data_IF_820443135014
#
_entry.id   IF_820443135014
#
_cell.length_a   1.000
_cell.length_b   1.000
_cell.length_c   1.000
_cell.angle_alpha   90.00
_cell.angle_beta   90.00
_cell.angle_gamma   90.00
#
_symmetry.space_group_name_H-M   'P 1'
#
loop_
_entity.id
_entity.type
_entity.pdbx_description
1 polymer ?
#
# COMPACT_ATOMS: atom_id res chain seq x y z
N UNK A 1 9.36 5.97 -57.95
CA UNK A 1 10.22 6.00 -56.85
C UNK A 1 8.91 6.39 -55.93
N UNK A 2 8.44 6.46 -55.04
CA UNK A 2 7.46 7.08 -53.68
C UNK A 2 8.60 8.23 -52.81
N UNK A 3 7.81 9.01 -52.77
CA UNK A 3 9.02 9.78 -52.10
C UNK A 3 8.12 9.96 -50.50
N UNK A 4 8.23 9.66 -49.79
CA UNK A 4 7.33 9.74 -48.21
C UNK A 4 7.74 11.16 -47.49
N UNK A 5 7.13 12.00 -47.56
CA UNK A 5 8.02 12.94 -46.55
C UNK A 5 7.18 13.20 -45.42
N UNK A 6 7.55 13.16 -44.41
CA UNK A 6 7.20 13.09 -42.79
C UNK A 6 6.82 14.63 -42.29
N UNK A 7 6.43 15.74 -42.56
CA UNK A 7 6.37 16.82 -41.58
C UNK A 7 5.45 16.43 -39.89
N UNK A 8 6.90 16.45 -38.93
CA UNK A 8 6.50 16.65 -37.72
C UNK A 8 5.33 17.44 -37.12
N UNK A 9 4.90 18.47 -38.06
CA UNK A 9 3.98 19.36 -37.19
C UNK A 9 2.80 19.05 -37.95
N UNK A 10 1.86 18.20 -38.41
CA UNK A 10 0.99 17.65 -39.46
C UNK A 10 1.22 16.28 -39.02
N UNK A 11 0.28 15.58 -38.61
CA UNK A 11 0.40 13.86 -38.41
C UNK A 11 -0.45 13.40 -39.85
N UNK A 12 -0.11 14.36 -40.70
CA UNK A 12 -0.75 13.33 -42.16
C UNK A 12 0.70 13.29 -42.91
N UNK A 13 0.54 11.98 -43.65
CA UNK A 13 1.65 11.47 -45.11
C UNK A 13 0.64 12.25 -46.27
N UNK A 14 1.71 13.15 -46.77
CA UNK A 14 1.70 13.66 -48.14
C UNK A 14 2.32 13.19 -49.00
N UNK A 15 1.73 11.80 -50.38
CA UNK A 15 2.34 11.07 -50.84
C UNK A 15 2.21 12.17 -52.17
N UNK A 16 3.71 12.45 -52.62
CA UNK A 16 3.99 13.23 -53.73
C UNK A 16 4.59 11.96 -55.12
N UNK A 17 3.54 11.93 -55.89
CA UNK A 17 3.68 11.37 -57.05
C UNK A 17 3.85 12.40 -58.63
N UNK A 18 4.76 11.53 -59.30
CA UNK A 18 5.71 12.66 -60.47
C UNK A 18 4.69 12.81 -61.17
N UNK A 19 3.95 14.11 -61.05
CA UNK A 19 2.91 14.57 -61.90
C UNK A 19 2.37 15.26 -61.36
N UNK A 20 2.37 16.61 -61.51
CA UNK A 20 1.55 17.81 -61.27
C UNK A 20 0.59 17.76 -59.99
N UNK A 21 1.50 18.26 -59.19
CA UNK A 21 0.68 17.90 -57.88
C UNK A 21 -0.46 19.15 -57.57
N UNK A 22 -1.77 18.39 -57.27
CA UNK A 22 -2.90 18.99 -57.22
C UNK A 22 -3.03 20.11 -55.54
N UNK A 23 -2.61 20.80 -55.73
CA UNK A 23 -2.77 22.05 -54.64
C UNK A 23 -3.91 21.77 -53.57
N UNK A 24 -5.02 22.10 -54.89
CA UNK A 24 -6.15 22.27 -53.90
C UNK A 24 -6.90 21.23 -53.59
N UNK A 25 -6.28 19.76 -53.83
CA UNK A 25 -6.50 18.73 -52.94
C UNK A 25 -5.99 18.57 -51.92
N UNK A 26 -4.65 19.01 -52.03
CA UNK A 26 -4.04 19.17 -50.56
C UNK A 26 -4.25 19.60 -49.81
N UNK A 27 -4.71 21.07 -49.98
CA UNK A 27 -5.52 21.86 -49.10
C UNK A 27 -6.69 21.62 -48.34
N UNK A 28 -7.61 20.61 -49.03
CA UNK A 28 -8.93 19.89 -48.87
C UNK A 28 -8.53 18.92 -47.74
N UNK A 29 -7.60 18.22 -48.40
CA UNK A 29 -6.84 16.82 -47.24
C UNK A 29 -6.56 17.22 -46.27
N UNK A 30 -5.68 18.24 -45.99
CA UNK A 30 -5.10 19.06 -45.11
C UNK A 30 -5.67 19.91 -43.96
N UNK A 31 -7.20 20.23 -44.64
CA UNK A 31 -7.45 21.33 -43.96
C UNK A 31 -6.90 22.76 -43.90
N UNK A 32 -6.00 22.90 -44.72
CA UNK A 32 -5.32 24.27 -44.87
C UNK A 32 -5.46 25.33 -45.90
N UNK A 33 -5.47 26.44 -45.96
CA UNK A 33 -5.55 27.26 -46.61
C UNK A 33 -4.62 26.48 -48.23
N UNK A 34 -4.90 27.49 -48.81
CA UNK A 34 -4.80 27.49 -50.78
C UNK A 34 -2.92 27.85 -50.31
N UNK A 35 -2.73 28.66 -50.21
CA UNK A 35 -1.45 29.17 -49.97
C UNK A 35 -0.37 28.49 -49.35
N UNK A 36 -0.73 28.12 -47.88
CA UNK A 36 -0.40 27.40 -46.64
C UNK A 36 -0.01 26.13 -47.76
N UNK A 37 -0.96 25.44 -48.66
CA UNK A 37 -0.91 23.95 -49.03
C UNK A 37 0.60 24.24 -50.21
N UNK A 38 0.51 25.43 -50.79
CA UNK A 38 1.29 25.57 -51.95
C UNK A 38 2.61 25.62 -51.44
N UNK A 39 2.97 26.06 -50.16
CA UNK A 39 4.03 26.45 -49.53
C UNK A 39 4.96 25.05 -49.14
N UNK A 40 3.68 24.53 -49.02
CA UNK A 40 3.80 22.81 -47.88
C UNK A 40 4.28 22.16 -49.28
N UNK A 41 3.74 21.90 -50.33
CA UNK A 41 4.07 21.27 -51.69
C UNK A 41 5.58 21.68 -52.27
N UNK A 42 5.34 23.12 -52.37
CA UNK A 42 6.87 23.32 -52.73
C UNK A 42 8.28 23.30 -51.66
N UNK A 43 8.24 22.83 -50.71
CA UNK A 43 8.85 23.03 -49.77
C UNK A 43 9.57 24.21 -49.04
N UNK A 44 8.51 24.80 -49.34
CA UNK A 44 9.01 26.55 -48.80
C UNK A 44 8.82 26.88 -47.54
N UNK A 45 8.05 25.54 -46.87
CA UNK A 45 7.73 25.98 -45.23
C UNK A 45 9.23 25.52 -44.36
N UNK A 46 10.20 26.35 -44.37
CA UNK A 46 11.11 26.55 -43.75
C UNK A 46 10.76 27.73 -42.87
N UNK A 47 9.46 27.06 -41.48
CA UNK A 47 10.00 27.80 -40.35
C UNK A 47 11.36 28.12 -39.79
N UNK A 48 11.84 29.07 -40.52
CA UNK A 48 12.98 29.77 -39.91
C UNK A 48 12.31 29.99 -38.28
N UNK A 49 12.90 28.30 -37.93
CA UNK A 49 13.22 28.50 -36.01
C UNK A 49 13.78 29.86 -36.12
N UNK A 50 13.37 31.15 -35.28
CA UNK A 50 14.45 32.25 -35.00
C UNK A 50 15.06 31.62 -34.02
N UNK A 51 16.07 31.26 -34.33
CA UNK A 51 17.28 30.82 -34.04
C UNK A 51 17.91 32.02 -33.09
N UNK A 52 17.45 32.49 -32.24
CA UNK A 52 18.28 33.02 -31.21
C UNK A 52 19.51 33.11 -30.55
N UNK A 53 20.01 33.78 -31.73
CA UNK A 53 21.63 34.18 -31.09
C UNK A 53 22.29 34.77 -30.03
N UNK A 54 20.95 34.64 -29.41
CA UNK A 54 21.45 35.13 -28.13
C UNK A 54 21.87 34.24 -27.08
N UNK A 55 22.91 34.28 -26.38
CA UNK A 55 23.09 32.91 -24.93
C UNK A 55 21.67 33.55 -23.97
N UNK A 56 21.24 31.97 -23.32
CA UNK A 56 19.76 32.47 -22.73
C UNK A 56 20.20 32.88 -21.65
N UNK A 57 19.41 33.61 -20.66
CA UNK A 57 19.47 34.23 -19.83
C UNK A 57 19.73 33.17 -18.67
N UNK A 58 19.46 31.82 -18.71
CA UNK A 58 19.31 30.64 -18.37
C UNK A 58 20.37 30.01 -18.09
N UNK A 59 21.71 30.16 -18.69
CA UNK A 59 22.89 29.75 -19.37
C UNK A 59 24.08 29.41 -17.82
N UNK A 60 24.00 30.68 -17.58
CA UNK A 60 25.00 30.47 -16.37
C UNK A 60 24.19 29.88 -15.20
N UNK A 61 23.25 29.52 -14.98
CA UNK A 61 22.66 28.64 -14.46
C UNK A 61 22.36 27.34 -14.33
N UNK A 62 22.16 26.89 -15.76
CA UNK A 62 21.82 25.32 -15.93
C UNK A 62 22.62 24.38 -15.39
N UNK A 63 24.13 24.73 -15.14
CA UNK A 63 24.96 23.73 -14.79
C UNK A 63 24.81 23.47 -12.84
N UNK A 64 23.97 24.44 -12.34
CA UNK A 64 23.15 24.60 -10.33
C UNK A 64 22.10 24.04 -10.58
N UNK A 65 21.13 24.62 -11.58
CA UNK A 65 20.05 23.84 -11.92
C UNK A 65 20.17 21.93 -12.00
N UNK A 66 20.74 22.00 -13.08
CA UNK A 66 21.18 20.18 -13.44
C UNK A 66 21.94 19.21 -12.07
N UNK A 67 22.93 19.83 -11.38
CA UNK A 67 23.66 19.39 -10.36
C UNK A 67 22.30 19.23 -8.93
N UNK A 68 21.65 20.27 -8.80
CA UNK A 68 20.27 20.33 -7.48
C UNK A 68 19.39 19.24 -7.62
N UNK A 69 18.98 19.35 -9.37
CA UNK A 69 17.93 18.30 -9.79
C UNK A 69 18.17 17.25 -9.87
N UNK A 70 19.59 16.27 -10.16
CA UNK A 70 20.49 15.01 -10.27
C UNK A 70 20.65 14.66 -8.69
N UNK A 71 20.95 15.51 -7.86
CA UNK A 71 21.43 14.87 -6.57
C UNK A 71 20.18 15.29 -5.82
N UNK A 72 18.97 16.32 -5.70
CA UNK A 72 18.01 16.42 -4.57
C UNK A 72 17.00 16.15 -5.10
N UNK A 73 16.57 16.16 -6.57
CA UNK A 73 15.26 16.20 -7.20
C UNK A 73 14.53 17.33 -6.73
N UNK A 74 14.88 18.90 -6.72
CA UNK A 74 14.09 19.62 -6.66
C UNK A 74 13.07 20.17 -7.74
N UNK A 75 12.02 20.96 -6.89
CA UNK A 75 10.76 21.32 -7.92
C UNK A 75 11.53 22.42 -8.70
N UNK A 76 10.64 22.62 -10.23
CA UNK A 76 10.97 23.73 -10.99
C UNK A 76 11.02 24.99 -10.38
N UNK A 77 9.91 25.13 -9.06
CA UNK A 77 9.42 26.58 -8.73
C UNK A 77 10.80 26.60 -7.33
N UNK A 78 11.16 25.81 -6.84
CA UNK A 78 12.25 26.07 -5.75
C UNK A 78 13.58 25.84 -6.13
N UNK A 79 13.83 26.01 -7.23
CA UNK A 79 14.93 25.98 -8.78
C UNK A 79 15.10 27.09 -8.87
N UNK A 80 13.97 27.88 -9.13
CA UNK A 80 13.32 29.43 -9.87
C UNK A 80 14.06 30.07 -8.45
N UNK A 81 13.25 29.90 -7.41
CA UNK A 81 13.61 30.74 -6.41
C UNK A 81 15.17 30.99 -6.23
N UNK A 82 16.06 29.62 -6.03
CA UNK A 82 17.18 29.69 -5.45
C UNK A 82 18.49 30.41 -6.55
N UNK A 83 17.43 30.30 -8.37
CA UNK A 83 18.60 31.32 -9.14
C UNK A 83 18.22 32.60 -9.13
N UNK A 84 17.07 32.70 -8.66
CA UNK A 84 16.47 34.10 -8.41
C UNK A 84 17.33 34.98 -7.63
N UNK A 85 17.63 34.45 -6.51
CA UNK A 85 18.39 34.97 -5.11
C UNK A 85 19.62 34.69 -5.79
N UNK A 86 20.61 34.30 -6.72
CA UNK A 86 21.57 34.62 -7.18
C UNK A 86 21.73 35.30 -8.61
N UNK A 87 20.33 36.52 -8.56
CA UNK A 87 20.54 37.30 -9.73
C UNK A 87 19.87 36.65 -11.10
N UNK A 88 19.35 35.84 -11.30
CA UNK A 88 18.67 35.39 -12.54
C UNK A 88 17.22 36.30 -12.84
N UNK A 89 17.61 37.22 -13.92
CA UNK A 89 16.43 38.23 -14.32
C UNK A 89 15.06 37.50 -15.31
N UNK A 90 15.27 36.03 -15.10
CA UNK A 90 14.48 35.37 -16.39
C UNK A 90 13.35 34.67 -15.88
N UNK A 91 12.07 34.60 -16.82
CA UNK A 91 10.70 33.97 -16.24
C UNK A 91 11.11 32.74 -15.64
N UNK A 92 10.57 32.71 -14.53
CA UNK A 92 9.81 31.38 -14.08
C UNK A 92 9.06 30.05 -14.93
N UNK A 93 8.91 30.99 -16.04
CA UNK A 93 8.25 29.19 -17.14
C UNK A 93 9.44 28.80 -18.24
N UNK A 94 10.31 29.61 -17.93
CA UNK A 94 11.79 29.29 -18.80
C UNK A 94 12.27 28.41 -17.58
N UNK A 95 12.39 28.47 -16.53
CA UNK A 95 13.02 27.30 -15.84
C UNK A 95 12.13 26.33 -15.53
N UNK A 96 10.90 26.33 -15.88
CA UNK A 96 9.49 25.37 -15.68
C UNK A 96 10.29 23.69 -16.95
N UNK A 97 10.04 24.76 -18.10
CA UNK A 97 10.39 24.56 -19.21
C UNK A 97 11.77 23.68 -19.43
N UNK A 98 12.96 24.09 -18.65
CA UNK A 98 13.68 23.74 -18.84
C UNK A 98 14.02 21.89 -18.25
N UNK A 99 13.63 22.48 -16.99
CA UNK A 99 13.60 21.41 -15.35
C UNK A 99 12.77 20.13 -16.36
N UNK A 100 11.82 20.47 -17.20
CA UNK A 100 10.60 19.44 -17.28
C UNK A 100 11.71 18.59 -18.79
N UNK A 101 11.89 19.30 -19.71
CA UNK A 101 13.01 18.43 -20.89
C UNK A 101 13.91 17.90 -20.06
N UNK A 102 14.53 18.12 -18.98
CA UNK A 102 15.73 17.45 -18.23
C UNK A 102 15.15 16.38 -17.62
N UNK A 103 13.84 16.50 -16.91
CA UNK A 103 13.35 15.32 -16.32
C UNK A 103 12.97 14.22 -17.44
N UNK A 104 12.49 15.04 -18.22
CA UNK A 104 11.66 14.21 -19.53
C UNK A 104 13.28 13.16 -20.41
N UNK A 105 14.45 13.78 -20.54
CA UNK A 105 15.62 13.04 -20.64
C UNK A 105 16.02 12.20 -19.59
N UNK A 106 15.87 12.54 -18.24
CA UNK A 106 16.09 11.39 -17.33
C UNK A 106 15.01 10.29 -17.25
N UNK A 107 13.77 10.59 -17.36
CA UNK A 107 12.67 9.74 -17.61
C UNK A 107 13.03 8.65 -19.34
N UNK A 108 14.07 9.25 -20.11
CA UNK A 108 13.85 8.33 -21.71
C UNK A 108 14.73 7.45 -21.31
N UNK A 109 15.72 7.14 -20.06
CA UNK A 109 17.07 6.46 -19.86
C UNK A 109 15.95 4.76 -19.80
N UNK A 110 15.99 4.09 -21.13
CA UNK A 110 15.79 3.19 -20.70
C UNK A 110 16.22 2.04 -19.66
N UNK A 111 15.29 2.17 -18.78
CA UNK A 111 15.36 0.66 -17.59
C UNK A 111 15.35 -0.38 -18.49
N UNK A 112 16.64 -1.12 -18.26
CA UNK A 112 16.64 -2.82 -18.71
C UNK A 112 15.47 -3.32 -17.71
N UNK A 113 14.95 -4.17 -18.09
CA UNK A 113 13.89 -4.51 -17.08
C UNK A 113 14.81 -5.91 -16.72
N UNK A 114 15.76 -6.16 -15.41
CA UNK A 114 16.02 -7.24 -15.00
C UNK A 114 15.39 -8.00 -14.61
N UNK A 115 15.33 -9.15 -15.27
CA UNK A 115 14.46 -10.45 -15.21
C UNK A 115 15.01 -11.23 -13.88
N UNK A 116 14.28 -11.60 -13.07
CA UNK A 116 14.67 -12.02 -11.63
C UNK A 116 14.31 -13.48 -12.11
N UNK A 117 15.28 -14.59 -11.87
CA UNK A 117 15.27 -16.38 -12.03
C UNK A 117 13.94 -16.77 -10.81
N UNK A 118 13.37 -17.76 -10.95
CA UNK A 118 11.93 -18.54 -10.41
C UNK A 118 13.10 -17.91 -8.54
N UNK A 119 12.48 -18.43 -7.83
CA UNK A 119 12.91 -18.16 -6.27
C UNK A 119 13.38 -17.56 -5.86
N UNK A 120 13.91 -16.28 -6.57
CA UNK A 120 15.25 -15.55 -6.21
C UNK A 120 14.70 -14.09 -5.48
N UNK A 121 13.78 -13.63 -5.40
CA UNK A 121 12.97 -12.51 -5.38
C UNK A 121 11.60 -12.10 -5.03
N UNK A 122 11.37 -11.79 -3.44
CA UNK A 122 10.13 -11.56 -2.98
C UNK A 122 10.34 -9.84 -2.74
N UNK A 123 9.04 -9.11 -2.86
CA UNK A 123 9.00 -7.67 -2.05
C UNK A 123 7.59 -8.07 -1.40
N UNK A 124 8.20 -6.47 -0.18
CA UNK A 124 7.04 -6.95 0.97
C UNK A 124 6.69 -5.07 1.02
N UNK A 125 5.13 -4.82 1.03
CA UNK A 125 5.02 -3.97 1.65
C UNK A 125 3.90 -3.72 2.16
N UNK A 126 3.24 -2.78 2.58
CA UNK A 126 1.84 -2.62 3.52
C UNK A 126 0.92 -1.26 2.53
N UNK A 127 -0.18 -1.66 2.58
CA UNK A 127 -1.25 -0.51 2.00
C UNK A 127 -1.93 0.00 3.47
N UNK A 128 -1.24 0.93 4.02
CA UNK A 128 -1.68 1.97 5.68
C UNK A 128 -2.73 2.23 5.42
N UNK A 129 -3.50 2.06 6.41
CA UNK A 129 -4.78 3.22 6.80
C UNK A 129 -5.86 3.29 5.88
N UNK A 130 -6.53 1.65 5.50
CA UNK A 130 -7.61 1.54 4.49
C UNK A 130 -8.61 1.82 5.02
N UNK A 131 -9.33 3.15 5.22
CA UNK A 131 -10.72 3.32 5.77
C UNK A 131 -11.59 2.70 4.81
N UNK A 132 -12.74 1.64 5.26
CA UNK A 132 -13.58 1.21 4.47
C UNK A 132 -15.19 1.04 5.79
N UNK A 133 -16.37 1.40 5.08
CA UNK A 133 -17.45 1.47 6.06
C UNK A 133 -18.40 0.08 5.87
N UNK A 134 -18.68 -0.59 6.69
CA UNK A 134 -19.60 -1.74 6.65
C UNK A 134 -21.30 -1.05 6.30
N UNK A 135 -22.02 -2.52 6.23
CA UNK A 135 -23.38 -2.11 5.70
C UNK A 135 -24.47 -1.60 7.00
N UNK A 136 -23.38 -1.59 8.34
CA UNK A 136 -24.27 -1.05 9.04
C UNK A 136 -23.58 0.67 9.40
N UNK A 137 -23.11 1.38 8.42
CA UNK A 137 -22.22 2.37 8.91
C UNK A 137 -21.14 2.76 9.75
N UNK A 138 -20.35 1.63 10.11
CA UNK A 138 -19.58 1.44 10.65
C UNK A 138 -17.88 1.58 10.22
N UNK A 139 -16.96 2.28 10.62
CA UNK A 139 -16.03 2.83 10.22
C UNK A 139 -14.77 1.67 10.31
N UNK A 140 -14.36 0.93 9.44
CA UNK A 140 -12.97 0.54 9.83
C UNK A 140 -11.60 0.72 9.23
N UNK A 141 -10.69 1.26 9.70
CA UNK A 141 -9.58 1.58 9.48
C UNK A 141 -8.29 0.50 9.71
N UNK A 142 -7.96 -0.46 8.34
CA UNK A 142 -7.12 -1.29 8.33
C UNK A 142 -5.96 -1.38 7.41
N UNK A 143 -4.70 -2.61 7.77
CA UNK A 143 -3.97 -2.51 6.87
C UNK A 143 -4.20 -3.59 6.06
N UNK A 144 -3.15 -3.88 4.96
CA UNK A 144 -3.13 -4.54 4.22
C UNK A 144 -1.38 -5.25 3.87
N UNK A 145 -1.14 -6.14 4.50
CA UNK A 145 0.15 -6.64 4.41
C UNK A 145 0.49 -7.29 2.22
N UNK A 146 1.49 -6.83 1.99
CA UNK A 146 1.25 -6.91 0.37
C UNK A 146 2.95 -7.24 0.47
N UNK A 147 2.83 -9.21 -0.47
CA UNK A 147 3.95 -10.06 -0.94
C UNK A 147 3.50 -10.46 -2.66
N UNK A 148 4.85 -10.04 -3.01
CA UNK A 148 4.75 -9.89 -4.45
C UNK A 148 5.96 -10.79 -5.10
N UNK A 149 5.99 -12.30 -5.14
CA UNK A 149 7.15 -12.72 -6.03
C UNK A 149 7.24 -12.01 -7.58
N UNK A 150 8.70 -11.70 -7.57
CA UNK A 150 9.21 -11.12 -8.70
C UNK A 150 9.40 -11.82 -10.38
N UNK A 151 9.58 -13.02 -10.30
CA UNK A 151 9.27 -13.82 -11.50
C UNK A 151 7.90 -13.80 -12.07
N UNK A 152 7.06 -14.75 -11.09
CA UNK A 152 5.46 -15.15 -11.41
C UNK A 152 4.70 -14.21 -11.28
N UNK A 153 4.99 -12.79 -10.76
CA UNK A 153 4.39 -11.93 -9.99
C UNK A 153 2.67 -12.58 -9.17
N UNK A 154 2.89 -13.47 -8.81
CA UNK A 154 2.29 -14.49 -7.34
C UNK A 154 1.96 -13.53 -6.12
N UNK A 155 1.27 -13.44 -6.03
CA UNK A 155 0.68 -11.93 -4.98
C UNK A 155 -0.34 -12.98 -3.57
N UNK A 156 0.51 -12.47 -2.80
CA UNK A 156 -0.16 -12.77 -1.46
C UNK A 156 -0.59 -11.72 -0.45
N UNK A 157 -1.67 -11.65 0.05
CA UNK A 157 -2.14 -10.35 0.52
C UNK A 157 -3.20 -10.94 1.76
N UNK A 158 -2.80 -9.81 2.67
CA UNK A 158 -3.53 -10.55 4.31
C UNK A 158 -3.82 -9.19 4.93
N UNK A 159 -5.15 -8.79 5.26
CA UNK A 159 -6.00 -8.40 6.58
C UNK A 159 -5.31 -8.39 7.84
N UNK A 160 -5.06 -6.88 7.93
CA UNK A 160 -4.53 -6.53 9.42
C UNK A 160 -5.01 -4.88 10.09
N UNK A 161 -5.08 -5.27 11.64
CA UNK A 161 -5.25 -4.06 11.90
C UNK A 161 -4.30 -3.37 12.55
N UNK A 162 -2.95 -3.73 12.34
CA UNK A 162 -2.14 -3.29 13.08
C UNK A 162 -0.58 -3.90 11.98
N UNK A 163 0.63 -2.98 12.17
CA UNK A 163 1.80 -3.31 11.70
C UNK A 163 2.79 -3.41 12.40
N UNK A 164 2.74 -4.18 13.50
CA UNK A 164 3.53 -3.82 14.72
C UNK A 164 4.73 -5.70 14.04
N UNK A 165 5.81 -5.75 14.60
CA UNK A 165 6.37 -6.58 14.58
C UNK A 165 6.03 -7.76 14.34
N UNK A 166 5.66 -8.30 15.74
CA UNK A 166 4.86 -9.23 15.32
C UNK A 166 3.70 -9.62 14.39
N UNK A 167 3.20 -8.69 14.32
CA UNK A 167 1.72 -8.48 12.68
C UNK A 167 2.44 -9.15 11.54
N UNK A 168 3.99 -8.55 11.21
CA UNK A 168 4.63 -8.56 10.52
C UNK A 168 5.32 -9.69 9.93
N UNK A 169 5.78 -10.88 11.17
CA UNK A 169 6.45 -11.95 11.09
C UNK A 169 5.19 -13.17 11.02
N UNK A 170 3.94 -12.94 11.42
CA UNK A 170 2.90 -13.64 11.48
C UNK A 170 2.60 -13.35 10.17
N UNK A 171 2.71 -12.70 9.59
CA UNK A 171 1.87 -11.96 7.34
C UNK A 171 2.75 -13.11 6.82
N UNK A 172 4.63 -12.48 7.42
CA UNK A 172 4.99 -13.17 6.43
C UNK A 172 5.06 -15.21 6.39
N UNK A 173 4.84 -15.39 7.96
CA UNK A 173 4.91 -16.93 7.69
C UNK A 173 3.95 -17.48 7.73
N UNK A 174 2.55 -16.80 7.20
CA UNK A 174 1.26 -17.51 6.62
C UNK A 174 1.39 -17.39 4.83
N UNK A 175 2.49 -16.13 4.92
CA UNK A 175 2.81 -16.31 3.29
C UNK A 175 3.55 -17.22 2.88
N UNK A 176 4.68 -17.68 3.61
CA UNK A 176 5.61 -18.70 3.45
C UNK A 176 4.80 -19.71 3.33
N UNK A 177 3.72 -20.80 4.22
CA UNK A 177 2.90 -21.52 4.02
C UNK A 177 2.28 -21.54 3.25
N UNK A 178 1.47 -20.35 2.60
CA UNK A 178 0.74 -20.25 1.36
C UNK A 178 1.54 -20.76 0.29
N UNK A 179 2.62 -20.23 0.06
CA UNK A 179 3.82 -20.61 -0.84
C UNK A 179 4.19 -22.28 -1.17
N UNK A 180 3.87 -22.37 0.07
CA UNK A 180 5.25 -23.75 0.09
C UNK A 180 6.46 -23.62 0.53
N UNK A 181 7.24 -22.58 0.49
CA UNK A 181 8.56 -22.38 0.58
C UNK A 181 8.47 -20.59 0.64
N UNK A 182 10.18 -20.23 0.64
CA UNK A 182 10.55 -19.13 1.19
C UNK A 182 11.49 -18.62 -0.12
N UNK A 183 11.50 -17.74 -0.42
CA UNK A 183 12.79 -17.00 -1.70
C UNK A 183 13.66 -16.77 -1.12
N UNK A 184 14.87 -17.06 -2.33
CA UNK A 184 16.33 -16.72 -1.32
C UNK A 184 16.28 -14.90 -0.69
N UNK A 185 15.40 -14.14 -1.23
CA UNK A 185 15.92 -12.68 -1.36
C UNK A 185 14.51 -11.99 -1.09
N UNK A 186 14.26 -10.81 0.32
CA UNK A 186 13.30 -10.31 0.13
C UNK A 186 13.35 -9.02 0.28
N UNK A 187 12.91 -8.32 -0.48
CA UNK A 187 12.93 -7.15 -0.52
C UNK A 187 12.17 -6.03 0.16
N UNK A 188 12.77 -5.12 1.24
CA UNK A 188 11.62 -4.31 2.65
C UNK A 188 12.12 -2.68 2.18
N UNK A 189 11.00 -2.07 1.73
CA UNK A 189 10.87 -0.33 1.62
C UNK A 189 11.34 -0.25 3.48
N UNK A 190 12.19 1.04 3.80
CA UNK A 190 13.14 1.03 4.94
C UNK A 190 11.73 1.51 6.33
N UNK A 191 11.26 0.24 6.67
CA UNK A 191 10.06 0.32 7.36
C UNK A 191 10.58 0.09 8.69
N UNK A 192 10.26 0.73 9.92
CA UNK A 192 10.40 0.91 11.07
C UNK A 192 10.80 -0.98 11.80
N UNK A 193 9.80 -1.71 11.35
CA UNK A 193 9.34 -2.96 11.68
C UNK A 193 10.80 -3.40 11.62
N UNK A 194 11.51 -3.77 10.29
CA UNK A 194 12.55 -4.33 9.42
C UNK A 194 13.55 -3.43 10.09
N UNK A 195 14.15 -2.07 9.42
CA UNK A 195 15.02 -0.65 9.49
C UNK A 195 15.31 -0.51 11.15
N UNK A 196 16.31 -1.11 11.44
CA UNK A 196 16.78 0.30 13.13
C UNK A 196 17.53 1.20 12.44
N UNK A 197 18.41 1.27 11.51
CA UNK A 197 19.39 2.42 10.80
C UNK A 197 19.34 2.51 9.98
N UNK A 198 19.42 3.55 9.15
CA UNK A 198 19.86 3.57 7.46
C UNK A 198 20.89 4.74 7.71
N UNK A 199 21.94 4.62 7.30
CA UNK A 199 23.16 5.35 6.88
C UNK A 199 23.12 6.10 5.73
N UNK A 200 22.63 7.27 5.23
CA UNK A 200 22.49 7.70 4.45
C UNK A 200 23.84 8.06 3.56
N UNK A 201 24.86 8.29 4.41
CA UNK A 201 26.23 8.85 3.26
C UNK A 201 27.07 7.44 3.26
N UNK A 202 26.82 6.06 3.82
CA UNK A 202 27.68 5.03 3.67
C UNK A 202 26.28 4.16 3.10
N UNK A 203 25.42 4.03 2.92
CA UNK A 203 24.19 3.10 2.46
C UNK A 203 24.42 2.06 3.00
N UNK A 204 24.89 2.01 4.24
CA UNK A 204 24.82 1.04 5.12
C UNK A 204 23.72 0.86 5.99
N UNK A 205 22.74 -0.36 6.12
CA UNK A 205 21.84 -0.52 6.58
C UNK A 205 21.77 -1.64 7.62
N UNK A 206 21.31 -1.24 8.90
CA UNK A 206 21.63 -2.15 9.80
C UNK A 206 19.65 -2.60 10.60
N UNK A 207 19.75 -3.56 10.32
CA UNK A 207 18.60 -4.44 10.15
C UNK A 207 17.76 -4.38 12.42
N UNK A 208 16.53 -4.53 12.39
CA UNK A 208 16.22 -4.66 13.96
C UNK A 208 17.13 -6.29 14.20
N UNK A 209 17.43 -6.40 15.02
CA UNK A 209 18.15 -7.65 15.82
C UNK A 209 17.19 -8.91 16.03
N UNK A 210 16.01 -8.47 16.61
CA UNK A 210 14.68 -9.96 16.03
C UNK A 210 13.98 -10.02 14.81
N UNK A 211 14.29 -8.91 13.78
CA UNK A 211 13.87 -9.10 12.28
C UNK A 211 14.92 -9.89 11.98
N UNK A 212 16.68 -9.78 12.12
CA UNK A 212 17.53 -10.44 11.53
C UNK A 212 17.55 -11.88 12.00
N UNK A 213 17.14 -12.26 13.48
CA UNK A 213 16.57 -13.62 13.64
C UNK A 213 15.90 -14.25 13.01
N UNK A 214 14.77 -13.42 13.06
CA UNK A 214 13.56 -14.26 12.13
C UNK A 214 13.99 -14.49 10.69
N UNK A 215 14.38 -13.35 9.83
CA UNK A 215 15.05 -13.35 8.64
C UNK A 215 15.98 -15.07 8.73
N UNK A 216 16.66 -15.17 9.44
CA UNK A 216 17.88 -16.04 9.35
C UNK A 216 17.15 -17.74 9.71
N UNK A 217 16.18 -17.62 10.78
CA UNK A 217 15.39 -18.71 11.02
C UNK A 217 14.12 -19.21 9.89
N UNK A 218 14.23 -18.64 8.91
CA UNK A 218 12.93 -18.22 7.71
C UNK A 218 14.17 -18.58 6.45
N UNK A 219 15.46 -18.21 6.52
CA UNK A 219 16.38 -18.88 5.57
C UNK A 219 16.20 -18.09 4.01
N UNK A 220 15.91 -16.46 4.50
CA UNK A 220 15.98 -15.05 3.33
C UNK A 220 17.20 -14.63 3.84
N UNK A 221 17.36 -14.00 2.79
CA UNK A 221 18.36 -12.62 2.74
C UNK A 221 17.68 -11.23 2.69
N UNK A 222 17.43 -10.68 3.41
CA UNK A 222 16.79 -9.03 3.33
C UNK A 222 17.83 -7.87 2.94
N UNK A 223 16.77 -7.67 2.18
CA UNK A 223 17.39 -6.42 1.29
C UNK A 223 16.57 -4.66 1.71
N UNK A 224 17.03 -3.87 2.10
CA UNK A 224 16.49 -2.82 1.67
C UNK A 224 16.47 -1.71 1.00
N UNK A 225 15.31 -1.08 0.58
CA UNK A 225 15.45 -0.58 -0.83
C UNK A 225 16.26 0.53 -0.69
N UNK A 226 16.85 0.72 -1.77
CA UNK A 226 17.60 2.19 -1.47
C UNK A 226 16.68 3.02 -2.01
N UNK A 227 16.99 4.08 -0.98
CA UNK A 227 15.95 5.74 -1.38
C UNK A 227 16.46 6.24 -2.49
N UNK A 228 15.43 6.76 -2.78
CA UNK A 228 15.28 7.81 -4.20
C UNK A 228 15.69 6.86 -5.60
N UNK A 229 15.63 5.24 -5.69
CA UNK A 229 15.51 4.76 -6.81
C UNK A 229 13.79 3.84 -7.31
N UNK A 230 13.19 4.32 -7.70
CA UNK A 230 12.14 3.88 -8.26
C UNK A 230 11.80 3.05 -8.64
N UNK A 231 13.10 2.48 -9.72
CA UNK A 231 12.71 1.14 -10.10
C UNK A 231 12.72 -0.23 -9.13
N UNK A 232 13.44 -0.11 -8.11
CA UNK A 232 13.17 -1.36 -7.13
C UNK A 232 11.76 -1.77 -6.94
N UNK A 233 10.99 -0.70 -6.37
CA UNK A 233 9.53 -0.57 -5.53
C UNK A 233 8.89 -0.90 -6.76
N UNK A 234 8.75 -0.66 -7.91
CA UNK A 234 7.53 -0.25 -8.62
C UNK A 234 6.77 -1.67 -9.02
N UNK A 235 6.78 -2.70 -8.56
CA UNK A 235 6.23 -3.57 -8.60
C UNK A 235 4.80 -3.90 -7.45
N UNK A 236 5.52 -4.25 -5.81
CA UNK A 236 4.58 -3.66 -5.12
C UNK A 236 3.90 -2.86 -4.58
N UNK A 237 4.46 -1.16 -5.32
CA UNK A 237 3.62 0.30 -5.19
C UNK A 237 2.26 -0.42 -6.15
N UNK A 238 2.52 -1.19 -7.16
CA UNK A 238 1.16 -1.38 -8.00
C UNK A 238 -0.29 -2.26 -7.04
N UNK A 239 0.56 -2.71 -6.42
CA UNK A 239 -0.27 -4.26 -6.27
C UNK A 239 -0.92 -3.05 -4.75
N UNK A 240 0.13 -2.10 -4.22
CA UNK A 240 -0.91 -1.57 -2.75
C UNK A 240 -1.86 -0.24 -3.59
N UNK A 241 -1.63 -0.06 -5.55
CA UNK A 241 -2.81 0.87 -5.53
C UNK A 241 -4.04 -0.06 -5.98
N UNK A 242 -3.63 -1.39 -6.31
CA UNK A 242 -4.62 -2.56 -6.38
C UNK A 242 -6.01 -2.47 -5.42
N UNK A 243 -5.30 -2.44 -4.06
CA UNK A 243 -5.50 -2.47 -2.60
C UNK A 243 -6.86 -1.54 -2.78
N UNK A 244 -6.68 -0.53 -3.99
CA UNK A 244 -7.89 0.75 -3.71
C UNK A 244 -9.24 0.22 -4.57
N UNK A 245 -9.45 -0.99 -4.94
CA UNK A 245 -10.52 -1.72 -5.41
C UNK A 245 -11.57 -2.24 -4.40
N UNK A 246 -10.53 -2.38 -3.21
CA UNK A 246 -11.71 -2.34 -2.01
C UNK A 246 -12.58 -1.38 -1.63
N UNK A 247 -12.27 -0.27 -1.93
CA UNK A 247 -13.36 0.72 -1.92
C UNK A 247 -14.46 0.91 -2.50
N UNK A 248 -15.00 -0.15 -3.53
CA UNK A 248 -15.99 -0.25 -4.26
C UNK A 248 -16.71 -1.60 -3.04
N UNK A 249 -16.60 -1.78 -2.21
CA UNK A 249 -16.76 -2.58 -1.16
C UNK A 249 -17.41 -2.19 -0.17
N UNK A 250 -17.32 -0.50 -0.14
CA UNK A 250 -18.01 0.25 1.17
C UNK A 250 -19.32 -0.43 0.86
N UNK A 251 -20.14 -0.71 2.27
CA UNK A 251 -21.68 -1.19 2.37
C UNK A 251 -21.96 -1.98 2.03
N UNK A 252 -20.90 -2.92 1.67
CA UNK A 252 -20.99 -4.49 1.18
C UNK A 252 -20.76 -5.74 2.28
N UNK A 253 -19.89 -5.33 3.31
CA UNK A 253 -19.41 -6.11 4.22
C UNK A 253 -20.28 -5.90 5.40
N UNK A 254 -20.08 -7.15 6.62
CA UNK A 254 -20.89 -6.68 7.80
C UNK A 254 -19.75 -6.04 8.56
N UNK A 255 -19.10 -7.30 9.07
CA UNK A 255 -18.00 -7.33 9.65
C UNK A 255 -16.05 -7.65 9.26
N UNK A 256 -15.42 -7.36 10.02
CA UNK A 256 -14.02 -7.84 9.80
C UNK A 256 -13.60 -9.02 8.99
N UNK A 257 -14.25 -9.93 9.92
CA UNK A 257 -14.60 -11.69 8.86
C UNK A 257 -14.87 -11.91 7.53
N UNK A 258 -16.43 -10.56 7.00
CA UNK A 258 -16.51 -10.78 5.90
C UNK A 258 -15.33 -10.03 4.67
N UNK A 259 -14.93 -8.95 5.46
CA UNK A 259 -13.77 -8.29 4.93
C UNK A 259 -12.86 -9.02 4.64
N UNK A 260 -12.67 -9.80 5.64
CA UNK A 260 -11.13 -10.85 5.16
C UNK A 260 -11.56 -11.46 4.14
N UNK A 261 -13.27 -11.92 4.02
CA UNK A 261 -12.86 -13.20 2.67
C UNK A 261 -13.02 -12.53 1.95
N UNK A 262 -13.84 -11.25 1.67
CA UNK A 262 -13.46 -10.19 0.48
C UNK A 262 -11.71 -10.07 -0.31
N UNK A 263 -11.09 -9.52 0.88
CA UNK A 263 -9.46 -9.90 0.32
C UNK A 263 -9.17 -11.25 -0.12
N UNK A 264 -9.28 -12.26 0.74
CA UNK A 264 -9.29 -13.31 0.35
C UNK A 264 -9.53 -13.81 -1.20
N UNK A 265 -10.67 -13.62 -1.74
CA UNK A 265 -11.09 -13.71 -2.99
C UNK A 265 -10.82 -12.55 -4.04
N UNK A 266 -10.33 -11.44 -3.62
CA UNK A 266 -9.39 -10.54 -4.56
C UNK A 266 -8.42 -10.89 -4.85
N UNK A 267 -7.57 -11.68 -3.50
CA UNK A 267 -6.23 -11.86 -3.70
C UNK A 267 -6.19 -13.62 -5.05
N UNK A 268 -7.40 -14.50 -4.42
CA UNK A 268 -7.48 -15.65 -5.72
C UNK A 268 -7.76 -14.65 -6.91
N UNK A 269 -8.45 -14.12 -7.68
CA UNK A 269 -8.92 -13.30 -8.70
C UNK A 269 -7.26 -12.72 -9.01
N UNK A 270 -6.83 -11.74 -8.25
CA UNK A 270 -5.56 -11.71 -9.02
C UNK A 270 -4.35 -12.56 -9.42
N UNK A 271 -4.30 -13.73 -8.76
CA UNK A 271 -3.19 -15.09 -9.29
C UNK A 271 -3.82 -15.59 -10.42
N UNK A 272 -5.36 -15.97 -9.91
CA UNK A 272 -6.05 -16.95 -10.63
C UNK A 272 -7.29 -16.36 -12.16
N UNK A 273 -7.38 -14.90 -12.20
CA UNK A 273 -8.33 -14.75 -12.85
C UNK A 273 -8.14 -13.86 -14.02
N UNK A 274 -6.78 -13.07 -13.18
CA UNK A 274 -6.42 -11.55 -13.87
C UNK A 274 -5.10 -12.50 -14.66
N UNK A 275 -4.54 -12.16 -15.69
CA UNK A 275 -3.58 -12.26 -16.41
C UNK A 275 -1.99 -10.78 -16.12
N UNK A 276 -1.43 -11.20 -15.88
CA UNK A 276 -0.18 -10.11 -15.93
C UNK A 276 0.38 -9.52 -16.70
N UNK A 277 0.15 -8.13 -16.89
CA UNK A 277 0.27 -7.39 -18.37
C UNK A 277 2.41 -7.97 -18.11
N UNK A 278 2.83 -7.94 -16.86
CA UNK A 278 4.10 -8.30 -17.09
C UNK A 278 4.70 -9.58 -17.43
N UNK A 279 3.88 -10.41 -17.32
CA UNK A 279 4.67 -12.16 -18.02
C UNK A 279 3.46 -12.45 -19.17
N UNK A 280 1.91 -11.77 -19.18
CA UNK A 280 1.10 -12.39 -20.12
C UNK A 280 0.60 -13.41 -19.64
N UNK A 281 1.02 -13.87 -18.27
CA UNK A 281 0.35 -15.38 -18.01
C UNK A 281 -0.51 -15.12 -16.78
N UNK A 282 -1.32 -15.86 -16.21
CA UNK A 282 -1.85 -16.02 -14.77
C UNK A 282 -0.69 -16.07 -14.06
N UNK A 283 -0.85 -15.39 -12.60
CA UNK A 283 0.77 -15.83 -11.84
C UNK A 283 0.29 -17.15 -11.37
N UNK A 284 -0.65 -17.34 -10.73
CA UNK A 284 -0.92 -18.90 -9.82
C UNK A 284 -0.42 -19.96 -11.47
N UNK A 285 -0.13 -19.81 -12.71
CA UNK A 285 0.04 -20.96 -13.57
C UNK A 285 1.59 -20.65 -13.81
N UNK A 286 1.59 -19.53 -13.45
CA UNK A 286 3.55 -19.37 -14.06
C UNK A 286 4.14 -19.52 -12.43
N UNK A 287 3.89 -19.47 -11.51
CA UNK A 287 4.06 -19.93 -10.03
C UNK A 287 4.46 -21.49 -10.09
N UNK A 288 3.13 -22.11 -10.42
CA UNK A 288 3.08 -23.40 -10.27
C UNK A 288 4.14 -24.51 -11.16
N UNK A 289 4.26 -23.70 -11.93
CA UNK A 289 4.84 -24.59 -13.53
C UNK A 289 6.25 -24.41 -12.97
N UNK A 290 6.78 -23.10 -12.77
CA UNK A 290 8.01 -22.73 -12.70
C UNK A 290 8.68 -21.64 -12.08
N UNK A 291 8.03 -21.84 -10.54
CA UNK A 291 8.73 -20.36 -9.34
C UNK A 291 8.54 -21.84 -8.36
N UNK A 292 7.84 -22.24 -8.09
CA UNK A 292 7.50 -23.48 -6.72
C UNK A 292 8.86 -24.01 -6.09
N UNK A 293 9.09 -24.48 -7.14
CA UNK A 293 10.18 -25.39 -7.18
C UNK A 293 11.22 -25.20 -6.82
N UNK A 294 11.69 -23.68 -6.84
CA UNK A 294 12.63 -22.91 -6.45
C UNK A 294 13.01 -22.30 -4.68
N UNK A 295 11.75 -22.30 -4.46
CA UNK A 295 11.50 -21.59 -3.28
C UNK A 295 12.30 -22.89 -2.47
N UNK A 296 12.99 -22.18 -0.98
CA UNK A 296 14.00 -22.67 0.15
C UNK A 296 12.49 -23.50 0.81
N UNK A 297 12.16 -25.09 1.00
CA UNK A 297 11.73 -25.52 2.11
C UNK A 297 12.57 -25.21 3.76
N UNK A 298 11.06 -24.84 4.45
CA UNK A 298 11.24 -24.42 5.44
C UNK A 298 10.74 -25.36 6.62
N UNK A 299 11.03 -25.45 8.01
CA UNK A 299 10.22 -26.12 8.70
C UNK A 299 9.24 -25.08 9.03
N UNK A 300 8.33 -24.51 8.80
CA UNK A 300 7.75 -22.92 9.12
C UNK A 300 6.77 -23.76 10.56
N UNK A 301 6.87 -24.92 10.67
CA UNK A 301 5.99 -25.12 12.04
C UNK A 301 6.64 -25.56 13.22
N UNK A 302 7.53 -25.09 13.58
CA UNK A 302 9.13 -24.83 14.37
C UNK A 302 8.70 -23.31 15.34
N UNK A 303 7.88 -22.25 14.29
CA UNK A 303 7.98 -20.88 14.59
C UNK A 303 6.51 -20.55 15.08
N UNK A 304 6.00 -20.56 16.35
CA UNK A 304 5.21 -20.07 17.51
C UNK A 304 4.36 -19.17 17.34
N UNK A 305 4.03 -18.37 16.00
CA UNK A 305 4.02 -17.00 15.84
C UNK A 305 2.23 -17.51 15.56
N UNK A 306 1.55 -16.89 16.39
CA UNK A 306 0.25 -17.21 16.47
C UNK A 306 -0.57 -17.00 15.04
N UNK A 307 -1.15 -18.39 14.33
CA UNK A 307 -1.31 -18.24 13.56
C UNK A 307 -2.64 -17.69 12.80
N UNK A 308 -4.01 -17.11 13.90
CA UNK A 308 -4.75 -17.04 13.58
C UNK A 308 -5.23 -15.86 14.98
N UNK A 309 -5.18 -14.58 15.00
CA UNK A 309 -6.00 -14.46 16.30
C UNK A 309 -7.17 -13.45 15.01
N UNK A 310 -8.22 -13.73 16.01
CA UNK A 310 -9.93 -13.59 15.57
C UNK A 310 -9.59 -11.87 15.23
N UNK A 311 -10.41 -10.97 14.93
CA UNK A 311 -10.77 -9.59 14.94
C UNK A 311 -11.95 -9.10 15.30
N UNK A 312 -12.29 -8.32 16.48
CA UNK A 312 -13.56 -7.70 17.03
C UNK A 312 -13.49 -6.28 17.42
N UNK A 313 -14.62 -5.83 16.57
CA UNK A 313 -14.64 -4.13 17.32
C UNK A 313 -15.79 -3.90 18.47
N UNK A 314 -14.43 -3.25 19.17
CA UNK A 314 -15.58 -2.71 20.65
C UNK A 314 -16.49 -1.63 20.33
N UNK A 315 -17.75 -2.33 20.65
CA UNK A 315 -18.90 -1.26 20.61
C UNK A 315 -19.00 -0.17 21.19
N UNK A 316 -20.21 0.61 21.19
CA UNK A 316 -20.22 1.84 22.09
C UNK A 316 -20.53 1.35 23.46
N UNK A 317 -20.85 0.19 23.79
CA UNK A 317 -20.96 -0.01 25.03
C UNK A 317 -19.37 -0.71 25.93
N UNK A 318 -18.53 -0.33 25.56
CA UNK A 318 -17.67 -1.19 25.87
C UNK A 318 -17.01 -2.43 25.75
N UNK A 319 -17.56 -3.10 24.81
CA UNK A 319 -17.84 -4.74 24.60
C UNK A 319 -17.44 -5.18 23.36
N UNK A 320 -16.85 -6.52 23.30
CA UNK A 320 -16.99 -7.56 22.20
C UNK A 320 -17.70 -8.45 21.78
N UNK A 321 -18.36 -9.49 21.05
CA UNK A 321 -18.88 -10.17 20.86
C UNK A 321 -17.95 -11.36 20.12
N UNK A 322 -18.01 -12.54 21.27
CA UNK A 322 -17.23 -13.72 20.92
C UNK A 322 -18.49 -14.81 21.90
N UNK A 323 -18.46 -16.04 20.92
CA UNK A 323 -19.42 -17.13 21.06
C UNK A 323 -20.75 -16.98 21.53
N UNK A 324 -21.13 -15.68 20.79
CA UNK A 324 -22.79 -15.23 21.41
C UNK A 324 -22.68 -14.60 23.10
N UNK A 325 -21.58 -14.19 23.33
CA UNK A 325 -21.55 -13.64 24.56
C UNK A 325 -20.67 -12.17 24.21
N UNK A 326 -21.20 -11.00 25.52
CA UNK A 326 -20.39 -10.13 25.16
C UNK A 326 -19.18 -9.85 26.49
N UNK A 327 -18.13 -9.53 26.10
CA UNK A 327 -17.44 -9.31 27.38
C UNK A 327 -17.30 -7.66 27.42
N UNK A 328 -16.39 -7.55 28.21
CA UNK A 328 -16.05 -5.76 28.47
C UNK A 328 -14.79 -6.08 28.00
N UNK A 329 -14.28 -4.35 27.60
CA UNK A 329 -12.83 -3.84 27.14
C UNK A 329 -13.33 -2.49 27.74
N UNK A 330 -11.77 -2.36 28.13
CA UNK A 330 -11.35 -0.74 28.65
C UNK A 330 -11.59 0.33 27.69
N UNK A 331 -12.80 1.48 28.19
CA UNK A 331 -13.58 2.30 28.01
C UNK A 331 -12.80 2.93 26.85
N UNK A 332 -11.21 3.17 27.01
CA UNK A 332 -10.31 3.95 25.80
C UNK A 332 -9.99 3.36 25.13
N UNK A 333 -10.83 1.78 24.41
CA UNK A 333 -10.49 1.31 23.13
C UNK A 333 -11.82 1.36 22.61
N UNK A 334 -12.97 2.19 22.67
CA UNK A 334 -14.05 2.38 22.31
C UNK A 334 -14.27 2.46 20.54
N UNK A 335 -14.76 1.54 19.99
CA UNK A 335 -14.65 1.89 18.48
C UNK A 335 -13.79 1.43 17.51
N UNK A 336 -12.34 0.82 18.55
CA UNK A 336 -10.92 0.26 18.38
C UNK A 336 -11.94 -1.18 18.08
N UNK A 337 -10.55 -1.36 16.46
CA UNK A 337 -10.15 -2.85 16.43
C UNK A 337 -9.33 -3.38 17.23
N UNK A 338 -9.57 -4.79 18.23
CA UNK A 338 -9.21 -5.35 18.84
C UNK A 338 -8.91 -6.73 18.38
N UNK A 339 -7.68 -7.63 18.73
CA UNK A 339 -7.53 -9.58 18.27
C UNK A 339 -7.98 -9.67 19.51
N UNK A 340 -8.42 -10.84 19.49
CA UNK A 340 -8.48 -11.96 20.43
C UNK A 340 -8.34 -13.23 20.32
N UNK A 341 -7.69 -13.63 21.18
CA UNK A 341 -7.34 -15.11 21.01
C UNK A 341 -7.93 -16.01 22.62
N UNK A 342 -8.19 -17.42 21.91
CA UNK A 342 -8.39 -18.06 23.01
C UNK A 342 -8.17 -19.34 23.15
N UNK A 343 -7.50 -19.64 24.47
CA UNK A 343 -6.69 -20.74 24.89
C UNK A 343 -6.76 -21.13 26.25
N UNK A 344 -7.25 -22.14 26.70
CA UNK A 344 -7.51 -22.87 28.06
C UNK A 344 -8.63 -22.48 28.67
N UNK A 345 -9.61 -22.27 27.84
CA UNK A 345 -11.06 -21.35 28.03
C UNK A 345 -10.74 -20.43 29.13
N UNK A 346 -9.72 -19.49 28.53
CA UNK A 346 -9.42 -18.14 28.59
C UNK A 346 -9.19 -17.16 27.13
N UNK A 347 -9.76 -16.03 27.35
CA UNK A 347 -10.18 -15.31 26.22
C UNK A 347 -9.35 -14.11 26.76
N UNK A 348 -8.50 -13.84 25.43
CA UNK A 348 -7.44 -13.17 25.91
C UNK A 348 -7.44 -11.63 24.99
N UNK A 349 -7.83 -10.42 24.64
CA UNK A 349 -8.12 -9.73 24.10
C UNK A 349 -6.67 -8.67 23.72
N UNK A 350 -6.50 -8.18 22.88
CA UNK A 350 -4.52 -7.93 22.45
C UNK A 350 -5.15 -5.87 21.92
N UNK A 351 -4.82 -5.07 22.05
CA UNK A 351 -4.12 -4.01 21.18
C UNK A 351 -3.25 -3.62 20.94
N UNK A 352 -2.52 -3.81 19.15
CA UNK A 352 -0.95 -3.41 18.96
C UNK A 352 -0.39 -4.69 19.49
N UNK A 353 -0.59 -5.49 19.81
CA UNK A 353 0.01 -6.79 20.46
C UNK A 353 0.10 -6.81 22.06
N UNK A 354 -0.18 -5.62 22.80
CA UNK A 354 -0.06 -5.83 24.24
C UNK A 354 -1.49 -6.09 24.48
N UNK A 355 -1.66 -7.03 25.65
CA UNK A 355 -2.34 -7.43 26.11
C UNK A 355 -3.42 -6.51 27.25
N UNK A 356 -4.26 -6.05 26.86
CA UNK A 356 -5.61 -5.21 27.08
C UNK A 356 -6.88 -5.82 28.22
N UNK A 357 -6.97 -7.10 28.19
CA UNK A 357 -7.83 -7.53 29.12
C UNK A 357 -7.70 -9.27 28.86
N UNK A 358 -8.38 -9.66 30.13
CA UNK A 358 -8.37 -11.16 29.75
C UNK A 358 -9.69 -11.27 31.23
N UNK A 359 -10.84 -12.87 30.00
CA UNK A 359 -11.82 -13.05 30.53
C UNK A 359 -11.64 -14.70 30.41
N UNK A 360 -12.15 -15.27 31.54
CA UNK A 360 -12.69 -16.33 31.53
C UNK A 360 -13.87 -16.70 30.65
N UNK A 361 -13.54 -17.89 29.55
CA UNK A 361 -14.86 -17.95 29.00
C UNK A 361 -15.81 -18.74 29.39
N UNK A 362 -17.33 -17.99 28.96
CA UNK A 362 -18.60 -18.92 29.84
C UNK A 362 -18.96 -19.50 28.15
N UNK A 363 -19.51 -20.92 29.11
CA UNK A 363 -19.98 -22.22 28.06
C UNK A 363 -21.50 -21.85 28.02
N UNK A 364 -22.14 -20.94 28.86
CA UNK A 364 -23.48 -20.77 28.06
C UNK A 364 -23.80 -19.16 27.13
N UNK A 365 -24.92 -19.35 25.98
CA UNK A 365 -24.91 -18.75 25.29
C UNK A 365 -25.41 -17.16 25.66
N UNK A 366 -25.60 -15.88 25.37
CA UNK A 366 -25.99 -14.50 25.54
C UNK A 366 -25.62 -14.20 26.78
N UNK A 367 -24.59 -14.21 27.66
CA UNK A 367 -24.69 -13.70 28.69
C UNK A 367 -23.29 -12.38 28.64
N UNK A 368 -23.91 -11.63 29.19
CA UNK A 368 -22.68 -10.38 29.04
C UNK A 368 -21.77 -10.59 30.14
N UNK A 369 -20.61 -10.24 30.30
CA UNK A 369 -19.01 -10.64 31.35
C UNK A 369 -18.37 -9.51 31.86
N UNK A 370 -18.67 -8.75 32.59
CA UNK A 370 -18.01 -7.69 32.91
C UNK A 370 -17.17 -7.70 33.47
N UNK A 371 -15.52 -6.90 33.27
CA UNK A 371 -14.49 -7.01 34.50
C UNK A 371 -15.04 -5.69 35.22
N UNK A 372 -14.99 -5.86 36.61
CA UNK A 372 -14.77 -4.76 37.80
C UNK A 372 -14.57 -3.30 37.09
N UNK A 373 -13.17 -3.43 36.71
CA UNK A 373 -12.27 -2.05 36.56
C UNK A 373 -13.14 -1.67 35.31
N UNK A 374 -13.71 -2.27 34.03
CA UNK A 374 -13.95 -1.75 33.10
C UNK A 374 -15.55 -0.85 32.93
N UNK A 375 -16.13 -1.70 33.90
CA UNK A 375 -17.63 -0.81 34.90
C UNK A 375 -16.90 0.09 35.34
N UNK A 376 -15.76 0.43 36.38
CA UNK A 376 -15.77 1.21 37.41
C UNK A 376 -15.14 2.73 36.30
N UNK A 377 -14.74 2.27 34.91
CA UNK A 377 -14.25 3.28 34.19
C UNK A 377 -15.06 3.72 33.46
N UNK A 378 -16.02 3.08 33.14
CA UNK A 378 -17.29 3.64 32.19
C UNK A 378 -17.92 4.38 33.31
N UNK A 379 -18.39 4.02 34.94
CA UNK A 379 -19.11 4.75 35.39
C UNK A 379 -17.97 6.10 35.87
N UNK A 380 -16.71 6.29 35.77
CA UNK A 380 -16.03 7.52 35.86
C UNK A 380 -16.56 8.63 35.25
N UNK A 381 -15.96 7.72 33.58
CA UNK A 381 -16.18 8.96 32.33
C UNK A 381 -17.58 9.30 32.29
N UNK A 382 -18.96 8.82 32.54
CA UNK A 382 -20.69 9.04 32.77
C UNK A 382 -20.55 10.24 33.40
N UNK A 383 -20.09 10.22 35.20
CA UNK A 383 -20.02 11.07 36.50
C UNK A 383 -18.73 11.28 36.86
N UNK A 384 -18.07 12.30 36.44
CA UNK A 384 -16.69 12.91 36.92
C UNK A 384 -16.90 13.39 38.22
N UNK A 385 -18.01 13.80 38.66
CA UNK A 385 -18.17 14.70 39.77
C UNK A 385 -18.19 14.08 40.89
N UNK A 386 -18.26 12.28 40.87
CA UNK A 386 -19.03 11.14 41.79
C UNK A 386 -17.13 11.15 42.68
N UNK A 387 -17.57 10.74 43.54
CA UNK A 387 -16.33 10.30 44.84
C UNK A 387 -16.10 8.91 44.43
N UNK A 388 -14.76 8.08 44.52
CA UNK A 388 -14.53 7.14 44.47
C UNK A 388 -15.48 5.98 45.41
N UNK A 389 -15.55 6.29 46.28
CA UNK A 389 -16.80 5.92 46.91
C UNK A 389 -18.16 5.72 46.69
N UNK A 390 -18.58 6.67 46.08
CA UNK A 390 -19.88 6.87 45.09
C UNK A 390 -19.58 5.54 44.02
N UNK A 391 -18.97 6.11 43.26
CA UNK A 391 -18.82 5.19 41.87
C UNK A 391 -18.49 3.55 42.60
N UNK A 392 -17.92 3.22 43.63
CA UNK A 392 -17.72 1.72 44.29
C UNK A 392 -18.77 1.29 44.42
N UNK A 393 -19.72 1.86 45.38
CA UNK A 393 -20.85 1.48 45.31
C UNK A 393 -21.64 1.43 44.12
N UNK A 394 -22.16 1.90 42.68
CA UNK A 394 -22.43 1.99 42.24
C UNK A 394 -21.78 0.84 41.17
N UNK A 395 -21.01 0.67 40.94
CA UNK A 395 -20.12 -0.21 40.40
C UNK A 395 -20.98 -1.73 41.23
N UNK A 396 -20.94 -2.11 42.34
CA UNK A 396 -21.14 -3.01 43.13
C UNK A 396 -22.56 -3.56 42.72
N UNK A 397 -23.39 -2.23 43.00
CA UNK A 397 -25.16 -2.37 43.01
C UNK A 397 -25.38 -2.93 41.50
N UNK A 398 -24.47 -2.48 40.29
CA UNK A 398 -24.88 -2.69 38.94
C UNK A 398 -24.14 -4.39 38.75
N UNK A 399 -23.25 -4.74 38.99
CA UNK A 399 -22.65 -6.16 39.26
C UNK A 399 -23.77 -6.66 39.89
N UNK A 400 -24.36 -6.55 40.79
CA UNK A 400 -25.49 -7.47 41.92
C UNK A 400 -26.82 -7.64 40.59
N UNK A 401 -27.27 -6.32 40.52
CA UNK A 401 -28.47 -6.40 39.16
C UNK A 401 -28.18 -7.16 38.07
N UNK A 402 -26.89 -6.77 37.51
CA UNK A 402 -26.84 -7.95 36.04
C UNK A 402 -26.91 -9.42 36.60
N UNK A 403 -26.75 -9.97 37.89
CA UNK A 403 -26.54 -11.41 38.42
C UNK A 403 -27.74 -11.45 38.40
N UNK A 404 -29.02 -10.39 39.24
CA UNK A 404 -30.48 -10.76 39.77
C UNK A 404 -30.71 -11.05 38.52
N UNK A 405 -30.63 -9.92 37.20
CA UNK A 405 -31.40 -10.10 35.97
C UNK A 405 -30.63 -11.74 35.09
N UNK A 406 -29.64 -11.75 35.20
CA UNK A 406 -29.05 -13.15 34.61
C UNK A 406 -29.74 -14.10 35.29
N UNK A 407 -29.91 -14.22 36.94
CA UNK A 407 -30.73 -15.03 37.33
C UNK A 407 -32.77 -15.39 37.29
N UNK A 408 -32.73 -14.05 36.71
CA UNK A 408 -34.56 -13.89 36.93
C UNK A 408 -34.64 -14.75 34.90
N UNK A 409 -33.52 -14.47 34.00
CA UNK A 409 -33.74 -15.24 33.17
C UNK A 409 -33.75 -16.87 33.12
N UNK A 410 -32.95 -16.79 34.72
CA UNK A 410 -32.64 -18.64 34.08
C UNK A 410 -34.36 -19.39 34.95
N UNK A 411 -35.13 -18.65 36.08
CA UNK A 411 -36.10 -19.11 36.61
C UNK A 411 -37.36 -19.01 35.52
N UNK A 412 -37.39 -18.31 34.26
CA UNK A 412 -38.34 -18.22 33.48
C UNK A 412 -38.40 -18.95 31.75
N UNK A 413 -36.83 -20.16 31.81
CA UNK A 413 -36.83 -21.19 31.22
C UNK A 413 -36.78 -22.47 32.09
N UNK A 414 -37.27 -22.40 32.89
CA UNK A 414 -37.23 -23.67 33.63
C UNK A 414 -38.91 -23.75 34.15
#
# INVERSE_FOLDING_TARGET
>A
MTVVVRSTSFRKEVIVKDMKLNISQIARNQGVSWPTAKKIALGETDRKTRIFKGTSKLEPYKETIDYKLETYQCSAVALYNLIKDKGYTGSQSLVTKYVKEKKEDFLKKATIRVETTPGLQGQVDWKESLSLISRHGEKYTVNIFLFILSYSKYKYIELTINRTQPTLFRCMTNCFKALGGVPEEIWFDNMKTVVAEHDINTNKVKFNARFSEFSKNMMFTPIACKNFRPCTKGRVENLAKIMDRLKAYNEEFEDFDDLEKIVKDLNYKLNNLEISQATGQYPAVLFEEKEKEYLSKVNLNQFDYPSSRQVRKVSNESMINVNNNKYSVPVEYLGELVEIQITDNQLYIYYNDELIRQHKLENKNYQIIYHKSDVKQIIQSNYPSYSESQIEAMVNQRLEGFDILLNRKKRAHE
#
